data_IF_607748242662
#
_entry.id   IF_607748242662
#
_cell.length_a   1.000
_cell.length_b   1.000
_cell.length_c   1.000
_cell.angle_alpha   90.00
_cell.angle_beta   90.00
_cell.angle_gamma   90.00
#
_symmetry.space_group_name_H-M   'P 1'
#
loop_
_entity.id
_entity.type
_entity.pdbx_description
1 polymer ?
#
# COMPACT_ATOMS: atom_id res chain seq x y z
N UNK A 1 19.66 -1.98 30.35
CA UNK A 1 18.99 -3.39 30.22
C UNK A 1 18.04 -3.20 28.99
N UNK A 2 18.83 -2.82 27.59
CA UNK A 2 17.67 -2.67 26.33
C UNK A 2 17.37 -4.06 26.23
N UNK A 3 15.72 -4.05 26.18
CA UNK A 3 15.51 -5.10 25.87
C UNK A 3 14.91 -5.45 24.28
N UNK A 4 16.22 -5.92 23.95
CA UNK A 4 16.25 -6.31 22.00
C UNK A 4 15.32 -7.22 21.92
N UNK A 5 14.16 -7.05 21.27
CA UNK A 5 12.62 -7.64 21.27
C UNK A 5 12.79 -9.12 20.61
N UNK A 6 12.67 -10.00 21.38
CA UNK A 6 12.45 -11.45 20.76
C UNK A 6 12.87 -11.56 19.23
N UNK A 7 13.35 -12.01 18.64
CA UNK A 7 13.34 -12.50 16.82
C UNK A 7 12.40 -12.78 16.94
N UNK A 8 10.61 -11.80 16.55
CA UNK A 8 9.66 -12.20 15.84
C UNK A 8 9.41 -13.18 15.14
N UNK A 9 8.80 -14.40 15.78
CA UNK A 9 8.94 -15.79 15.17
C UNK A 9 8.05 -15.38 13.63
N UNK A 10 9.16 -16.11 12.23
CA UNK A 10 8.47 -15.07 11.42
C UNK A 10 6.87 -16.34 11.01
N UNK A 11 5.89 -15.64 11.41
CA UNK A 11 4.73 -16.28 11.23
C UNK A 11 4.49 -15.29 9.73
N UNK A 12 3.78 -16.57 8.95
CA UNK A 12 3.08 -16.02 7.60
C UNK A 12 2.18 -15.22 7.78
N UNK A 13 2.51 -14.51 6.52
CA UNK A 13 1.25 -12.90 6.06
C UNK A 13 0.82 -13.22 5.07
N UNK A 14 -0.63 -12.70 4.65
CA UNK A 14 -0.99 -12.84 3.49
C UNK A 14 -0.47 -11.96 2.56
N UNK A 15 -0.05 -10.38 3.13
CA UNK A 15 0.26 -9.06 2.18
C UNK A 15 2.01 -9.49 2.50
N UNK A 16 2.51 -8.75 1.32
CA UNK A 16 4.02 -8.74 1.52
C UNK A 16 4.04 -7.04 2.61
N UNK A 17 4.96 -6.66 2.91
CA UNK A 17 5.38 -5.25 3.42
C UNK A 17 4.92 -4.07 2.43
N UNK A 18 4.91 -4.54 1.50
CA UNK A 18 4.53 -3.49 0.63
C UNK A 18 2.67 -3.14 0.52
N UNK A 19 2.13 -4.69 -0.32
CA UNK A 19 1.09 -4.25 -0.04
C UNK A 19 0.12 -3.85 1.94
N UNK A 20 1.34 -4.50 3.25
CA UNK A 20 0.92 -4.17 4.16
C UNK A 20 0.98 -2.12 4.48
N UNK A 21 1.79 -1.83 3.92
CA UNK A 21 2.41 -0.18 4.13
C UNK A 21 0.80 0.60 2.86
N UNK A 22 0.87 -0.25 1.53
CA UNK A 22 -0.11 0.69 0.82
C UNK A 22 -1.49 0.28 1.39
N UNK A 23 -1.90 -0.68 2.13
CA UNK A 23 -3.10 -0.84 2.91
C UNK A 23 -3.38 0.68 3.95
N UNK A 24 -2.33 0.20 4.65
CA UNK A 24 -2.20 1.33 5.75
C UNK A 24 -2.56 2.46 5.19
N UNK A 25 -1.59 3.03 4.06
CA UNK A 25 -1.92 4.79 4.09
C UNK A 25 -3.75 4.43 3.03
N UNK A 26 -3.38 4.01 2.55
CA UNK A 26 -5.27 3.90 2.26
C UNK A 26 -6.54 4.06 3.16
N UNK A 27 -6.46 3.81 4.35
CA UNK A 27 -6.96 4.19 5.89
C UNK A 27 -6.96 5.46 6.35
N UNK A 28 -5.29 5.47 5.96
CA UNK A 28 -4.69 6.46 7.11
C UNK A 28 -3.74 7.09 6.23
N UNK A 29 -4.25 7.87 4.62
CA UNK A 29 -3.33 8.89 4.13
C UNK A 29 -2.68 9.83 4.75
N UNK A 30 -2.66 10.87 6.12
CA UNK A 30 -2.10 11.67 6.50
C UNK A 30 -1.01 11.09 7.35
N UNK A 31 -0.97 10.05 7.53
CA UNK A 31 0.36 9.25 8.79
C UNK A 31 1.52 9.54 8.28
N UNK A 32 2.57 9.69 9.01
CA UNK A 32 3.88 9.97 8.80
C UNK A 32 4.45 8.54 9.00
N UNK A 33 5.79 8.27 7.92
CA UNK A 33 6.45 7.11 7.95
C UNK A 33 7.15 6.08 9.47
N UNK A 34 6.89 7.10 10.32
CA UNK A 34 7.40 6.36 12.03
C UNK A 34 5.92 5.71 12.47
N UNK A 35 4.55 6.71 12.12
CA UNK A 35 3.31 6.11 12.30
C UNK A 35 3.35 4.86 12.08
N UNK A 36 3.29 4.90 10.99
CA UNK A 36 3.11 3.46 9.84
C UNK A 36 4.49 2.68 10.05
N UNK A 37 5.38 3.00 10.28
CA UNK A 37 6.46 2.17 11.33
C UNK A 37 5.86 1.28 12.37
N UNK A 38 5.62 2.52 13.51
CA UNK A 38 5.06 1.47 14.72
C UNK A 38 3.83 0.73 14.39
N UNK A 39 2.98 0.97 13.80
CA UNK A 39 1.81 0.73 13.64
C UNK A 39 1.76 -0.66 12.84
N UNK A 40 2.68 -1.21 11.87
CA UNK A 40 2.80 -2.47 11.26
C UNK A 40 4.68 -3.36 11.57
N UNK A 41 4.49 -2.56 12.54
CA UNK A 41 6.56 -3.14 13.32
C UNK A 41 7.48 -3.28 12.45
N UNK A 42 7.49 -2.04 11.46
CA UNK A 42 8.47 -2.41 10.73
C UNK A 42 9.67 -1.17 10.58
N UNK A 43 10.36 -1.43 10.58
CA UNK A 43 11.55 -0.02 10.59
C UNK A 43 11.35 1.14 9.66
N UNK A 44 11.40 2.53 10.11
CA UNK A 44 11.38 3.29 9.49
C UNK A 44 11.61 3.34 7.95
N UNK A 45 13.12 2.70 8.12
CA UNK A 45 13.40 3.01 6.45
C UNK A 45 13.08 1.79 5.64
N UNK A 46 12.79 0.56 6.33
CA UNK A 46 11.73 -0.40 5.42
C UNK A 46 10.39 0.49 4.61
N UNK A 47 9.65 1.27 5.97
CA UNK A 47 8.43 2.12 5.20
C UNK A 47 8.79 3.13 4.21
N UNK A 48 10.35 3.37 4.59
CA UNK A 48 10.38 4.94 3.64
C UNK A 48 10.99 4.37 1.98
N UNK A 49 11.52 2.95 2.41
CA UNK A 49 11.83 2.42 1.10
C UNK A 49 10.75 2.03 -0.22
N UNK A 50 9.65 1.18 0.57
CA UNK A 50 8.28 0.79 0.46
C UNK A 50 7.49 1.76 -0.77
N UNK A 51 7.98 3.34 0.49
CA UNK A 51 7.17 4.41 0.04
C UNK A 51 7.97 5.04 -1.52
N UNK A 52 8.90 4.96 -1.18
CA UNK A 52 9.54 5.48 -2.51
C UNK A 52 9.43 4.57 -3.49
N UNK A 53 9.13 3.62 -4.02
CA UNK A 53 9.26 1.91 -4.52
C UNK A 53 7.84 2.54 -5.15
N UNK A 54 6.85 2.40 -4.27
CA UNK A 54 5.36 2.65 -4.50
C UNK A 54 4.76 4.38 -5.13
N UNK A 55 6.17 4.89 -5.21
CA UNK A 55 5.97 6.29 -5.61
C UNK A 55 6.29 6.37 -7.38
N UNK A 56 7.74 6.18 -7.27
CA UNK A 56 8.52 5.49 -8.37
C UNK A 56 7.36 4.48 -9.65
N UNK A 57 6.62 3.66 -9.04
CA UNK A 57 5.89 3.24 -9.56
C UNK A 57 4.44 3.80 -9.67
N UNK A 58 4.20 4.81 -9.43
CA UNK A 58 2.95 5.78 -9.68
C UNK A 58 1.60 5.05 -8.93
N UNK A 59 2.03 4.18 -7.99
CA UNK A 59 0.59 3.62 -6.75
C UNK A 59 0.10 4.74 -6.03
N UNK A 60 1.49 5.53 -4.97
CA UNK A 60 1.42 6.66 -4.11
C UNK A 60 1.70 7.95 -4.49
N UNK A 61 1.02 8.97 -4.86
CA UNK A 61 1.58 10.62 -4.74
C UNK A 61 2.00 10.86 -3.37
N UNK A 62 2.38 12.27 -2.98
CA UNK A 62 2.23 12.97 -2.08
C UNK A 62 2.19 14.45 -2.48
N UNK A 63 1.04 14.76 -1.68
CA UNK A 63 0.35 16.67 -1.71
C UNK A 63 1.19 16.59 -0.10
N UNK A 64 1.85 18.16 -0.49
CA UNK A 64 1.81 18.98 0.93
C UNK A 64 -0.08 19.43 1.50
N UNK A 65 0.18 19.32 2.60
CA UNK A 65 -1.09 19.91 3.09
C UNK A 65 -0.56 20.35 4.51
N UNK A 66 -0.23 21.88 4.30
CA UNK A 66 0.70 22.64 5.69
C UNK A 66 1.54 22.57 5.31
N UNK A 67 2.00 21.72 6.89
CA UNK A 67 3.08 21.37 7.27
C UNK A 67 3.27 19.66 7.10
N UNK A 68 1.96 19.47 6.81
CA UNK A 68 2.26 17.57 7.07
C UNK A 68 2.23 17.23 5.26
N UNK A 69 2.73 15.50 5.14
CA UNK A 69 2.42 15.19 3.60
C UNK A 69 1.04 14.70 3.85
N UNK A 70 0.64 14.46 2.67
CA UNK A 70 -0.55 13.74 2.62
C UNK A 70 -0.39 12.41 1.62
N UNK A 71 -0.45 11.24 2.01
CA UNK A 71 -0.43 10.51 0.65
C UNK A 71 -1.70 10.31 -0.22
N UNK A 72 -1.27 10.15 -1.68
CA UNK A 72 -2.35 10.24 -2.55
C UNK A 72 -2.06 8.56 -3.11
N UNK A 73 -3.27 7.83 -2.87
CA UNK A 73 -3.10 6.06 -3.79
C UNK A 73 -3.97 6.03 -4.78
N UNK A 74 -3.22 5.65 -5.91
CA UNK A 74 -4.23 5.18 -7.18
C UNK A 74 -4.18 3.92 -7.15
N UNK A 75 -5.35 3.35 -6.73
CA UNK A 75 -5.87 2.08 -6.54
C UNK A 75 -6.42 1.33 -7.57
N UNK A 76 -5.92 2.22 -9.04
CA UNK A 76 -6.96 1.64 -10.25
C UNK A 76 -5.54 1.26 -10.92
N UNK A 77 -4.39 1.03 -10.22
CA UNK A 77 -3.30 0.70 -11.06
C UNK A 77 -3.52 -0.85 -11.19
N UNK A 78 -2.58 -1.76 -12.01
CA UNK A 78 -2.64 -3.29 -12.41
C UNK A 78 -2.23 -3.86 -10.86
N UNK A 79 -2.33 -5.02 -10.91
CA UNK A 79 -1.23 -5.97 -9.85
C UNK A 79 0.13 -6.34 -10.61
N UNK A 80 1.51 -5.81 -9.86
CA UNK A 80 2.28 -5.85 -11.06
C UNK A 80 2.67 -7.57 -10.72
N UNK A 81 1.97 -8.70 -10.28
CA UNK A 81 2.18 -9.95 -10.57
C UNK A 81 1.86 -10.51 -11.83
N UNK A 82 2.63 -10.81 -12.14
CA UNK A 82 2.95 -11.29 -13.96
C UNK A 82 0.64 -11.90 -14.22
N UNK A 83 0.72 -12.62 -13.63
CA UNK A 83 -0.89 -13.69 -13.15
C UNK A 83 -1.87 -12.97 -12.88
N UNK A 84 -1.79 -11.43 -12.45
CA UNK A 84 -2.75 -10.79 -11.73
C UNK A 84 -2.71 -9.30 -12.72
N UNK A 85 -2.50 -9.12 -13.89
CA UNK A 85 -1.80 -7.74 -14.54
C UNK A 85 -3.56 -7.41 -15.29
N UNK A 86 -4.50 -7.97 -15.17
CA UNK A 86 -5.90 -8.24 -15.63
C UNK A 86 -6.42 -7.26 -14.59
N UNK A 87 -6.38 -7.68 -13.41
CA UNK A 87 -6.66 -6.68 -12.18
C UNK A 87 -5.99 -5.89 -11.42
N UNK A 88 -7.01 -4.69 -11.13
CA UNK A 88 -6.58 -3.46 -10.42
C UNK A 88 -6.13 -3.57 -9.04
N UNK A 89 -5.47 -2.90 -8.29
CA UNK A 89 -5.53 -3.58 -6.77
C UNK A 89 -6.99 -3.20 -6.10
N UNK A 90 -8.04 -1.62 -6.95
CA UNK A 90 -8.95 -1.57 -6.55
C UNK A 90 -9.73 -2.74 -6.39
N UNK A 91 -10.16 -3.56 -7.40
CA UNK A 91 -10.56 -5.06 -6.95
C UNK A 91 -10.40 -5.87 -5.90
N UNK A 92 -9.57 -5.57 -5.28
CA UNK A 92 -9.20 -6.49 -4.03
C UNK A 92 -9.30 -5.58 -2.92
N UNK A 93 -9.43 -4.27 -2.88
CA UNK A 93 -9.40 -3.21 -1.64
C UNK A 93 -10.70 -2.20 -1.84
N UNK A 94 -11.76 -2.03 -2.43
CA UNK A 94 -12.37 -1.76 -2.16
C UNK A 94 -14.06 -2.74 -2.84
N UNK A 95 -14.91 -2.00 -2.79
CA UNK A 95 -16.41 -2.84 -2.79
C UNK A 95 -16.71 -2.76 -4.20
N UNK A 96 -16.91 -3.39 -5.31
CA UNK A 96 -17.21 -3.34 -6.45
C UNK A 96 -18.66 -2.32 -6.62
N UNK A 97 -18.42 -1.11 -6.91
CA UNK A 97 -19.75 -0.07 -6.87
C UNK A 97 -20.53 -0.74 -8.00
N UNK A 98 -21.36 -1.03 -7.90
CA UNK A 98 -22.80 -1.25 -8.81
C UNK A 98 -22.87 -0.24 -10.46
N UNK A 99 -22.93 0.41 -10.09
CA UNK A 99 -22.27 1.33 -11.33
C UNK A 99 -20.70 1.61 -11.61
N UNK A 100 -20.42 0.52 -12.79
CA UNK A 100 -18.91 1.15 -13.34
C UNK A 100 -18.17 0.36 -13.64
N UNK A 101 -18.54 -1.55 -13.71
CA UNK A 101 -17.53 -2.71 -14.36
C UNK A 101 -17.94 -3.12 -15.90
N UNK A 102 -17.86 -1.68 -17.24
CA UNK A 102 -17.84 -1.96 -18.83
C UNK A 102 -16.88 -2.71 -19.27
N UNK A 103 -16.00 -3.31 -18.35
CA UNK A 103 -14.30 -3.52 -18.84
C UNK A 103 -14.34 -4.49 -19.60
N UNK A 104 -15.32 -5.68 -19.40
CA UNK A 104 -15.40 -6.94 -19.74
C UNK A 104 -15.90 -7.01 -20.98
N UNK A 105 -16.31 -6.17 -21.53
CA UNK A 105 -16.48 -6.18 -23.37
C UNK A 105 -15.64 -5.95 -24.22
N UNK A 106 -14.29 -6.69 -24.17
CA UNK A 106 -13.25 -6.24 -25.92
C UNK A 106 -12.37 -7.08 -25.81
N UNK A 107 -13.09 -8.43 -25.96
CA UNK A 107 -12.10 -9.52 -26.54
C UNK A 107 -13.29 -10.42 -27.56
N UNK A 108 -13.72 -10.08 -28.54
CA UNK A 108 -14.06 -10.87 -29.90
C UNK A 108 -12.92 -11.23 -30.51
#
# INVERSE_FOLDING_TARGET
MTNKPARAEKHWTFFTNHGMVFFHILQHPGDTIRRIANHLGLAERTVAGILHDLREDGYVSVMKEGRRNRYVVRPDLPMRHHSLTEFSVEDFFFEPTPDGDDRTRAAD
#
